data_IF_835648000792
#
_entry.id   IF_835648000792
#
_cell.length_a   1.000
_cell.length_b   1.000
_cell.length_c   1.000
_cell.angle_alpha   90.00
_cell.angle_beta   90.00
_cell.angle_gamma   90.00
#
_symmetry.space_group_name_H-M   'P 1'
#
loop_
_entity.id
_entity.type
_entity.pdbx_description
1 polymer ?
#
# COMPACT_ATOMS: atom_id res chain seq x y z
N UNK A 1 36.45 29.62 0.49
CA UNK A 1 36.73 28.80 1.10
C UNK A 1 36.44 27.16 1.10
N UNK A 2 36.76 26.34 0.71
CA UNK A 2 36.30 24.91 1.04
C UNK A 2 36.25 24.64 2.21
N UNK A 3 34.69 24.18 2.46
CA UNK A 3 34.33 23.32 3.75
C UNK A 3 34.98 21.98 3.37
N UNK A 4 35.62 21.42 4.32
CA UNK A 4 35.77 20.48 4.30
C UNK A 4 34.58 19.11 4.57
N UNK A 5 34.95 17.80 3.93
CA UNK A 5 33.86 17.27 3.87
C UNK A 5 33.38 16.53 4.76
N UNK A 6 32.07 16.29 5.40
CA UNK A 6 31.67 16.10 6.67
C UNK A 6 31.94 14.32 6.97
N UNK A 7 32.13 13.80 5.94
CA UNK A 7 32.61 12.40 5.73
C UNK A 7 33.86 12.07 5.42
N UNK A 8 34.56 11.18 6.41
CA UNK A 8 36.48 10.31 6.26
C UNK A 8 35.81 9.39 5.28
N UNK A 9 34.89 8.74 5.07
CA UNK A 9 35.01 7.86 3.40
C UNK A 9 33.12 8.18 2.86
N UNK A 10 33.52 7.98 1.80
CA UNK A 10 31.65 7.81 1.30
C UNK A 10 31.64 6.54 0.16
N UNK A 11 30.94 5.73 0.76
CA UNK A 11 30.53 4.39 -0.10
C UNK A 11 28.99 4.47 -0.73
N UNK A 12 29.46 4.27 -2.00
CA UNK A 12 28.24 3.51 -3.13
C UNK A 12 27.86 1.81 -2.96
N UNK A 13 27.22 1.48 -2.81
CA UNK A 13 26.59 0.13 -2.67
C UNK A 13 25.53 -0.22 -3.60
N UNK A 14 25.81 -1.41 -4.61
CA UNK A 14 25.01 -1.94 -5.44
C UNK A 14 24.92 -3.50 -5.34
N UNK A 15 23.63 -3.61 -4.95
CA UNK A 15 23.60 -4.89 -4.30
C UNK A 15 22.80 -5.72 -5.09
N UNK A 16 23.35 -7.22 -5.69
CA UNK A 16 22.54 -8.12 -6.39
C UNK A 16 22.30 -9.17 -5.89
N UNK A 17 21.78 -10.41 -6.25
CA UNK A 17 21.48 -11.28 -5.44
C UNK A 17 22.08 -12.15 -4.31
N UNK A 18 23.51 -12.15 -4.69
CA UNK A 18 23.98 -12.88 -3.94
C UNK A 18 25.96 -11.79 -3.57
N UNK A 19 26.04 -10.91 -4.29
CA UNK A 19 27.42 -9.95 -4.59
C UNK A 19 26.61 -8.26 -3.68
N UNK A 20 27.33 -7.82 -3.69
CA UNK A 20 27.12 -6.34 -3.62
C UNK A 20 28.77 -5.69 -4.21
N UNK A 21 28.50 -4.88 -5.30
CA UNK A 21 29.22 -3.88 -5.62
C UNK A 21 29.92 -2.51 -4.71
N UNK A 22 31.00 -2.19 -4.37
CA UNK A 22 31.37 -0.92 -3.66
C UNK A 22 32.47 -0.26 -4.15
N UNK A 23 31.95 0.63 -3.97
CA UNK A 23 32.97 2.22 -4.61
C UNK A 23 32.74 3.02 -3.36
N UNK A 24 34.44 2.93 -2.86
CA UNK A 24 34.93 3.84 -2.36
C UNK A 24 35.60 4.97 -2.97
N UNK A 25 35.27 6.47 -2.03
CA UNK A 25 35.65 7.55 -2.12
C UNK A 25 36.57 8.18 -1.01
N UNK A 26 37.73 8.48 -0.91
CA UNK A 26 38.51 9.25 0.31
C UNK A 26 38.38 10.76 0.03
N UNK A 27 37.35 11.36 0.55
CA UNK A 27 37.36 12.38 0.72
C UNK A 27 38.61 13.99 0.53
N UNK A 28 39.15 13.15 1.89
CA UNK A 28 40.63 13.88 1.83
C UNK A 28 41.76 13.86 0.92
N UNK A 29 41.76 12.79 0.15
CA UNK A 29 42.60 12.43 -0.97
C UNK A 29 42.33 12.39 -2.27
N UNK A 30 41.06 12.22 -2.46
CA UNK A 30 40.14 11.71 -3.47
C UNK A 30 40.64 10.51 -4.34
N UNK A 31 41.23 9.49 -3.67
CA UNK A 31 41.17 8.24 -3.52
C UNK A 31 40.05 7.69 -3.81
N UNK A 32 40.21 6.44 -4.93
CA UNK A 32 38.70 5.73 -4.77
C UNK A 32 39.44 4.44 -4.97
N UNK A 33 38.60 3.35 -4.62
CA UNK A 33 38.39 1.66 -4.16
C UNK A 33 37.61 1.31 -5.06
N UNK A 34 37.17 -0.04 -5.11
CA UNK A 34 36.23 -0.81 -5.65
C UNK A 34 36.68 -2.32 -5.24
N UNK A 35 35.70 -2.71 -4.67
CA UNK A 35 35.38 -4.18 -3.88
C UNK A 35 34.26 -4.74 -3.83
N UNK A 36 34.16 -6.86 -4.83
CA UNK A 36 32.92 -7.11 -4.35
C UNK A 36 32.97 -7.62 -3.35
N UNK A 37 31.27 -7.70 -2.28
CA UNK A 37 31.55 -8.75 -1.19
C UNK A 37 30.51 -9.79 -1.61
N UNK A 38 30.19 -10.21 -1.02
CA UNK A 38 28.98 -11.58 -0.85
C UNK A 38 28.24 -11.01 0.26
N UNK A 39 26.93 -11.29 -0.14
CA UNK A 39 25.87 -10.43 0.36
C UNK A 39 25.08 -11.77 1.29
N UNK A 40 25.95 -12.21 2.34
CA UNK A 40 25.37 -13.06 3.23
C UNK A 40 26.01 -12.51 4.42
N UNK A 41 24.92 -12.29 5.35
CA UNK A 41 25.33 -11.66 6.95
C UNK A 41 25.97 -12.09 7.70
N UNK A 42 27.05 -13.08 7.34
CA UNK A 42 28.45 -13.18 7.90
C UNK A 42 29.77 -12.28 6.93
N UNK A 43 29.80 -12.54 5.48
CA UNK A 43 30.29 -11.74 5.00
C UNK A 43 29.73 -9.96 5.18
N UNK A 44 29.01 -9.65 5.20
CA UNK A 44 28.51 -8.40 5.45
C UNK A 44 29.11 -7.59 7.13
N UNK A 45 28.76 -8.36 7.88
CA UNK A 45 29.09 -8.16 9.13
C UNK A 45 30.72 -8.20 9.70
N UNK A 46 31.56 -8.81 8.63
CA UNK A 46 33.17 -9.22 8.98
C UNK A 46 33.68 -8.43 7.76
N UNK A 47 33.25 -7.43 6.59
CA UNK A 47 33.18 -5.89 5.84
C UNK A 47 33.29 -5.32 6.95
N UNK A 48 31.75 -4.67 7.22
CA UNK A 48 31.75 -4.14 8.81
C UNK A 48 32.60 -3.99 9.74
N UNK A 49 33.08 -5.01 10.19
CA UNK A 49 34.01 -5.10 11.44
C UNK A 49 35.82 -4.20 10.59
N UNK A 50 35.82 -5.21 9.25
CA UNK A 50 37.39 -4.41 9.08
C UNK A 50 37.37 -3.27 8.48
N UNK A 51 35.98 -2.64 8.25
CA UNK A 51 35.65 -1.23 7.76
C UNK A 51 35.97 -0.34 9.15
N UNK A 52 35.45 -0.98 9.56
CA UNK A 52 35.64 0.01 11.42
C UNK A 52 37.15 0.26 12.24
N UNK A 53 37.48 -1.43 11.58
CA UNK A 53 39.26 -1.04 12.19
C UNK A 53 40.02 -0.23 11.23
N UNK A 54 39.47 -0.27 10.03
CA UNK A 54 40.55 1.00 9.34
C UNK A 54 39.70 2.09 9.54
N UNK A 55 38.64 2.75 9.99
CA UNK A 55 38.74 3.70 10.64
C UNK A 55 37.38 4.22 11.59
N UNK A 56 38.35 4.21 12.77
CA UNK A 56 38.31 3.77 14.43
C UNK A 56 37.25 4.73 14.88
N UNK A 57 37.08 6.41 14.36
CA UNK A 57 36.77 7.24 14.32
C UNK A 57 36.08 7.74 13.25
N UNK A 58 36.05 7.46 12.17
CA UNK A 58 35.63 7.92 11.05
C UNK A 58 34.35 7.96 10.73
N UNK A 59 33.41 8.90 10.23
CA UNK A 59 31.95 9.23 10.14
C UNK A 59 32.17 8.71 8.72
N UNK A 60 31.45 7.95 8.35
CA UNK A 60 31.33 7.26 6.97
C UNK A 60 29.74 7.23 6.44
N UNK A 61 29.73 7.41 5.02
CA UNK A 61 28.58 8.00 4.48
C UNK A 61 28.28 6.64 3.75
N UNK A 62 27.19 5.81 3.87
CA UNK A 62 26.87 4.85 2.54
C UNK A 62 25.79 5.06 1.61
N UNK A 63 25.57 4.91 0.61
CA UNK A 63 24.86 5.38 -0.49
C UNK A 63 24.08 4.19 -0.93
N UNK A 64 22.80 3.63 -1.00
CA UNK A 64 22.85 2.72 -1.92
C UNK A 64 21.20 3.00 -2.46
N UNK A 65 20.68 2.21 -3.65
CA UNK A 65 19.40 2.19 -4.29
C UNK A 65 18.51 1.75 -3.40
N UNK A 66 17.28 2.30 -3.16
CA UNK A 66 15.75 1.78 -3.25
C UNK A 66 15.44 0.83 -4.24
N UNK A 67 14.62 -0.81 -3.82
CA UNK A 67 14.36 -1.06 -2.30
C UNK A 67 15.27 -1.93 -1.90
N UNK A 68 16.08 -1.49 -0.99
CA UNK A 68 16.71 -2.19 -0.40
C UNK A 68 16.68 -2.59 1.32
N UNK A 69 15.45 -2.86 1.49
CA UNK A 69 14.69 -2.43 2.90
C UNK A 69 15.34 -4.06 3.58
N UNK A 70 15.83 -4.65 3.65
CA UNK A 70 16.78 -6.08 4.55
C UNK A 70 17.95 -5.44 4.65
N UNK A 71 18.50 -5.00 3.82
CA UNK A 71 19.86 -4.68 3.74
C UNK A 71 19.79 -2.94 4.83
N UNK A 72 19.31 -2.69 4.24
CA UNK A 72 19.08 -1.22 5.31
C UNK A 72 18.88 -1.38 6.80
N UNK A 73 17.76 -1.77 7.32
CA UNK A 73 17.78 -2.57 8.65
C UNK A 73 18.91 -3.45 9.00
N UNK A 74 19.53 -4.22 8.53
CA UNK A 74 20.78 -4.77 9.03
C UNK A 74 21.56 -3.34 9.01
N UNK A 75 22.46 -3.02 7.85
CA UNK A 75 23.08 -1.23 7.77
C UNK A 75 22.47 -0.51 9.27
N UNK A 76 21.12 -0.18 9.57
CA UNK A 76 20.69 0.65 10.25
C UNK A 76 21.45 0.04 12.10
N UNK A 77 21.78 -1.03 12.40
CA UNK A 77 22.42 -1.55 13.03
C UNK A 77 24.05 -0.70 13.68
N UNK A 78 24.13 -0.40 12.49
CA UNK A 78 25.51 0.36 12.56
C UNK A 78 25.49 1.86 12.73
N UNK A 79 25.37 2.03 14.15
CA UNK A 79 25.39 3.93 14.46
C UNK A 79 26.20 4.61 13.90
N UNK A 80 27.46 4.00 13.73
CA UNK A 80 28.56 4.93 13.22
C UNK A 80 28.41 5.26 11.60
N UNK A 81 27.92 4.86 10.53
CA UNK A 81 27.20 4.80 9.53
C UNK A 81 26.02 5.27 9.14
N UNK A 82 25.96 6.75 8.57
CA UNK A 82 25.20 7.89 7.89
C UNK A 82 24.78 7.18 6.72
N UNK A 83 23.44 6.65 6.81
CA UNK A 83 23.08 5.64 5.34
C UNK A 83 21.95 6.89 4.52
N UNK A 84 22.41 6.86 3.12
CA UNK A 84 21.88 7.29 2.03
C UNK A 84 20.94 6.28 1.16
N UNK A 85 18.85 6.09 1.39
CA UNK A 85 18.34 5.72 -0.25
C UNK A 85 18.32 6.15 -0.52
N UNK A 86 18.10 5.87 -1.79
CA UNK A 86 18.67 6.95 -3.21
C UNK A 86 17.28 6.02 -3.51
N UNK A 87 16.58 6.76 -4.38
CA UNK A 87 15.39 6.77 -5.20
C UNK A 87 15.98 6.06 -7.10
N UNK A 88 15.51 5.23 -7.53
CA UNK A 88 16.25 4.59 -9.05
C UNK A 88 16.14 5.58 -10.10
N UNK A 89 15.04 6.25 -9.72
CA UNK A 89 14.33 7.41 -10.98
C UNK A 89 15.90 8.82 -10.60
N UNK A 90 16.17 8.90 -9.25
CA UNK A 90 17.45 9.52 -9.42
C UNK A 90 18.77 9.24 -9.68
N UNK A 91 19.11 7.61 -9.21
CA UNK A 91 20.25 7.37 -9.88
C UNK A 91 20.09 7.48 -11.40
N UNK A 92 19.13 7.20 -11.84
CA UNK A 92 18.85 7.01 -13.46
C UNK A 92 19.38 8.03 -14.34
N UNK A 93 18.39 9.47 -13.51
CA UNK A 93 19.08 10.78 -14.59
C UNK A 93 20.23 11.14 -13.83
N UNK A 94 20.75 10.57 -12.77
CA UNK A 94 22.35 11.21 -12.57
C UNK A 94 23.14 10.68 -13.23
N UNK A 95 22.75 9.20 -13.55
CA UNK A 95 23.89 8.50 -14.52
C UNK A 95 23.62 8.78 -15.97
N UNK A 96 22.00 9.46 -16.46
CA UNK A 96 21.92 10.20 -17.56
C UNK A 96 22.21 11.34 -17.75
N UNK A 97 23.04 12.02 -17.30
CA UNK A 97 23.38 13.59 -17.06
C UNK A 97 25.06 13.34 -17.61
N UNK A 98 25.81 12.12 -17.46
CA UNK A 98 27.13 12.08 -17.77
C UNK A 98 27.58 10.57 -18.62
N UNK A 99 26.56 10.02 -19.49
CA UNK A 99 26.15 8.60 -20.42
C UNK A 99 25.70 8.77 -21.15
N UNK A 100 26.12 9.11 -22.48
CA UNK A 100 25.30 9.24 -23.94
C UNK A 100 24.82 7.75 -24.35
N UNK A 101 25.84 6.89 -24.03
CA UNK A 101 25.53 5.39 -24.53
C UNK A 101 23.94 4.90 -24.34
N UNK A 102 23.24 5.16 -22.47
CA UNK A 102 22.50 4.72 -22.27
C UNK A 102 22.85 3.12 -22.11
N UNK A 103 23.57 2.89 -21.69
CA UNK A 103 24.24 1.22 -21.77
C UNK A 103 24.29 0.99 -20.16
N UNK A 104 23.38 0.05 -19.66
CA UNK A 104 23.45 -0.58 -18.38
C UNK A 104 25.03 -1.17 -18.20
N UNK A 105 25.54 -0.75 -17.34
CA UNK A 105 26.83 -1.18 -16.60
C UNK A 105 26.53 -1.59 -15.18
N UNK A 106 26.65 -2.89 -14.85
CA UNK A 106 25.84 -3.15 -13.56
C UNK A 106 27.06 -2.76 -12.46
N UNK A 107 28.35 -2.85 -12.72
CA UNK A 107 29.95 -2.51 -12.17
C UNK A 107 29.60 -1.07 -11.75
N UNK A 108 29.10 -0.48 -12.47
CA UNK A 108 28.99 1.18 -12.42
C UNK A 108 27.89 2.35 -11.74
N UNK A 109 26.88 1.12 -10.98
CA UNK A 109 26.27 2.04 -10.38
C UNK A 109 26.44 2.14 -8.84
N UNK A 110 27.41 1.23 -8.49
CA UNK A 110 27.57 1.51 -7.15
C UNK A 110 29.09 3.26 -7.32
N UNK A 111 30.05 3.08 -8.30
CA UNK A 111 30.44 4.43 -8.26
C UNK A 111 29.42 5.43 -8.69
N UNK A 112 28.58 5.43 -9.79
CA UNK A 112 27.61 6.83 -9.58
C UNK A 112 26.91 7.33 -8.01
N UNK A 113 26.44 5.82 -7.51
CA UNK A 113 26.03 6.23 -5.47
C UNK A 113 27.10 6.89 -4.92
N UNK A 114 28.37 6.52 -5.46
CA UNK A 114 29.17 7.21 -4.17
C UNK A 114 29.63 8.85 -5.03
N UNK A 115 29.51 9.15 -6.26
CA UNK A 115 29.61 10.24 -6.86
C UNK A 115 28.77 11.35 -6.39
N UNK A 116 27.08 10.64 -6.40
CA UNK A 116 26.24 11.02 -6.31
C UNK A 116 25.91 11.73 -4.88
N UNK A 117 27.01 10.85 -4.17
CA UNK A 117 26.72 10.90 -2.41
C UNK A 117 27.91 12.17 -2.49
N UNK A 118 29.02 11.98 -2.73
CA UNK A 118 30.49 12.32 -2.26
C UNK A 118 29.99 14.42 -3.27
N UNK A 119 29.38 13.95 -4.17
CA UNK A 119 29.36 15.34 -4.87
C UNK A 119 27.92 16.42 -4.21
N UNK A 120 26.88 15.49 -4.40
CA UNK A 120 25.44 16.51 -3.46
C UNK A 120 24.93 15.86 -2.45
N UNK A 121 25.94 15.69 -1.38
CA UNK A 121 25.31 15.13 0.66
C UNK A 121 24.72 15.86 0.48
N UNK A 122 24.76 17.59 0.51
CA UNK A 122 24.00 18.58 1.11
C UNK A 122 22.73 18.79 0.92
N UNK A 123 22.29 17.96 -0.88
CA UNK A 123 21.04 18.13 -1.01
C UNK A 123 20.71 16.65 -0.60
N UNK A 124 21.23 15.68 -0.60
CA UNK A 124 20.44 13.90 0.17
C UNK A 124 19.98 14.64 1.58
N UNK A 125 19.27 13.79 1.85
CA UNK A 125 18.70 13.53 3.48
C UNK A 125 19.14 12.17 3.30
N UNK A 126 20.03 11.88 4.68
CA UNK A 126 20.12 11.00 5.95
C UNK A 126 19.09 9.99 5.92
N UNK A 127 19.42 8.92 5.72
CA UNK A 127 17.94 7.95 5.97
C UNK A 127 17.90 8.26 7.58
N UNK A 128 16.73 8.24 7.80
CA UNK A 128 15.94 8.60 9.16
C UNK A 128 14.89 7.07 9.94
N UNK A 129 16.00 5.91 10.56
CA UNK A 129 14.14 4.79 10.87
C UNK A 129 13.46 5.34 11.43
N UNK A 130 12.29 4.71 11.15
CA UNK A 130 11.13 4.76 12.52
C UNK A 130 11.91 4.24 13.32
N UNK A 131 11.14 4.44 14.88
CA UNK A 131 10.86 4.00 16.18
C UNK A 131 10.82 1.98 16.04
N UNK A 132 10.84 1.32 16.65
CA UNK A 132 10.99 -0.35 16.71
C UNK A 132 9.38 -0.77 16.91
N UNK A 133 8.51 -0.18 16.90
CA UNK A 133 6.81 -0.71 16.93
C UNK A 133 6.27 -0.11 15.62
N UNK A 134 6.63 1.25 15.45
CA UNK A 134 6.02 1.76 14.03
C UNK A 134 6.72 0.61 12.79
N UNK A 135 8.02 0.09 12.67
CA UNK A 135 8.58 -0.82 11.92
C UNK A 135 7.88 -1.92 12.19
N UNK A 136 7.83 -2.46 13.32
CA UNK A 136 6.90 -3.76 13.25
C UNK A 136 5.64 -3.69 12.58
N UNK A 137 4.78 -2.60 13.11
CA UNK A 137 3.50 -2.26 12.48
C UNK A 137 3.47 -2.04 10.29
N UNK A 138 4.39 -1.77 10.43
CA UNK A 138 5.10 -1.70 8.73
C UNK A 138 4.75 -2.61 8.45
N UNK A 139 5.56 -3.55 8.96
CA UNK A 139 5.70 -5.17 8.31
C UNK A 139 4.43 -6.14 8.30
N UNK A 140 4.17 -5.98 9.09
CA UNK A 140 2.67 -6.70 9.72
C UNK A 140 1.26 -6.15 8.38
N UNK A 141 1.22 -4.62 7.97
CA UNK A 141 0.55 -4.38 7.64
C UNK A 141 0.73 -4.54 5.98
N UNK A 142 2.01 -4.37 5.44
CA UNK A 142 2.67 -4.94 4.47
C UNK A 142 2.27 -6.10 3.77
N UNK A 143 2.72 -7.28 4.81
CA UNK A 143 2.46 -8.42 4.56
C UNK A 143 0.88 -9.07 4.57
N UNK A 144 -0.03 -8.32 5.60
CA UNK A 144 -1.50 -8.47 5.59
C UNK A 144 -1.92 -8.21 4.17
N UNK A 145 -1.56 -7.11 3.42
CA UNK A 145 -2.02 -6.22 2.05
C UNK A 145 -1.38 -7.69 0.96
N UNK A 146 -0.38 -8.18 1.52
CA UNK A 146 0.11 -9.20 0.37
C UNK A 146 -1.08 -10.21 0.37
N UNK A 147 -1.27 -11.04 1.33
CA UNK A 147 -2.33 -11.96 1.90
C UNK A 147 -4.03 -11.29 1.18
N UNK A 148 -3.73 -10.00 1.28
CA UNK A 148 -5.33 -9.82 0.54
C UNK A 148 -4.95 -9.71 -0.98
N UNK A 149 -4.38 -9.56 -1.43
CA UNK A 149 -3.98 -9.61 -2.98
C UNK A 149 -3.67 -10.84 -3.25
N UNK A 150 -3.09 -12.22 -2.38
CA UNK A 150 -3.29 -13.38 -2.99
C UNK A 150 -4.72 -13.90 -2.92
N UNK A 151 -5.81 -13.56 -2.08
CA UNK A 151 -7.21 -13.85 -1.51
C UNK A 151 -7.86 -13.71 -3.10
N UNK A 152 -7.46 -11.65 -3.34
CA UNK A 152 -8.50 -11.34 -3.85
C UNK A 152 -8.18 -12.16 -6.11
N UNK A 153 -6.52 -12.89 -5.90
CA UNK A 153 -6.34 -13.57 -6.75
C UNK A 153 -7.20 -14.35 -7.18
N UNK A 154 -7.00 -15.69 -6.14
CA UNK A 154 -7.90 -17.21 -5.81
C UNK A 154 -9.01 -16.44 -5.94
N UNK A 155 -9.80 -15.90 -5.27
CA UNK A 155 -11.46 -15.26 -5.38
C UNK A 155 -11.77 -15.07 -7.19
N UNK A 156 -10.98 -14.47 -7.69
CA UNK A 156 -11.02 -14.24 -9.24
C UNK A 156 -10.89 -15.51 -10.27
N UNK A 157 -9.89 -16.46 -9.84
CA UNK A 157 -9.63 -17.71 -10.30
C UNK A 157 -11.18 -18.85 -10.26
N UNK A 158 -11.25 -18.77 -8.95
CA UNK A 158 -12.65 -19.80 -8.27
C UNK A 158 -13.74 -18.90 -9.51
N UNK A 159 -13.80 -17.80 -9.09
CA UNK A 159 -14.90 -17.12 -10.28
C UNK A 159 -14.66 -17.38 -11.66
N UNK A 160 -13.77 -17.44 -12.27
CA UNK A 160 -13.37 -18.15 -13.82
C UNK A 160 -13.58 -19.36 -13.60
N UNK A 161 -13.63 -19.87 -12.92
CA UNK A 161 -13.42 -21.57 -12.86
C UNK A 161 -15.26 -21.66 -12.72
N UNK A 162 -15.33 -21.89 -11.61
CA UNK A 162 -16.55 -21.72 -11.77
C UNK A 162 -17.83 -21.17 -12.86
N UNK A 163 -17.70 -20.69 -13.93
CA UNK A 163 -18.27 -20.05 -14.62
C UNK A 163 -18.22 -20.91 -15.58
N UNK A 164 -17.27 -21.69 -15.79
CA UNK A 164 -16.89 -22.91 -16.87
C UNK A 164 -18.17 -24.21 -16.84
N UNK A 165 -18.46 -24.35 -15.46
CA UNK A 165 -19.43 -25.75 -15.11
C UNK A 165 -20.49 -25.29 -14.49
N UNK A 166 -20.33 -24.26 -13.45
CA UNK A 166 -21.32 -23.92 -12.25
C UNK A 166 -21.71 -22.82 -12.14
N UNK A 167 -22.15 -21.61 -13.14
CA UNK A 167 -21.91 -20.18 -13.08
C UNK A 167 -23.12 -19.93 -12.09
N UNK A 168 -24.33 -20.77 -11.56
CA UNK A 168 -25.21 -20.46 -10.68
C UNK A 168 -24.72 -20.57 -9.43
N UNK A 169 -23.33 -20.57 -8.95
CA UNK A 169 -22.54 -20.65 -7.81
C UNK A 169 -22.66 -19.22 -7.03
N UNK A 170 -22.16 -18.76 -8.75
CA UNK A 170 -22.09 -17.08 -8.09
C UNK A 170 -23.35 -16.49 -7.35
N UNK A 171 -24.45 -16.60 -7.45
CA UNK A 171 -25.69 -16.63 -6.91
C UNK A 171 -25.82 -17.38 -5.77
N UNK A 172 -25.41 -18.37 -5.62
CA UNK A 172 -25.93 -19.18 -4.62
C UNK A 172 -25.22 -18.95 -3.30
N UNK A 173 -23.30 -18.61 -3.58
CA UNK A 173 -22.63 -18.22 -2.41
C UNK A 173 -22.59 -16.24 -2.48
N UNK A 174 -22.84 -15.42 -3.20
CA UNK A 174 -23.19 -14.08 -3.45
C UNK A 174 -21.37 -13.64 -3.54
N UNK A 175 -21.39 -12.52 -3.68
CA UNK A 175 -20.70 -11.52 -4.46
C UNK A 175 -18.99 -12.14 -3.92
N UNK A 176 -18.67 -12.42 -2.76
CA UNK A 176 -17.66 -12.52 -1.89
C UNK A 176 -16.84 -14.39 -1.97
N UNK A 177 -16.81 -14.17 -2.67
CA UNK A 177 -16.38 -16.23 -3.03
C UNK A 177 -15.34 -16.53 -2.09
N UNK A 178 -14.60 -15.82 -1.24
CA UNK A 178 -13.80 -15.96 -0.45
C UNK A 178 -14.63 -16.01 0.97
N UNK A 179 -15.53 -15.75 1.34
CA UNK A 179 -16.27 -15.69 2.87
C UNK A 179 -16.54 -17.22 2.99
N UNK A 180 -16.26 -17.73 4.15
CA UNK A 180 -16.33 -19.39 4.74
C UNK A 180 -17.90 -19.78 4.49
N UNK A 181 -19.09 -19.09 4.22
CA UNK A 181 -20.27 -19.55 3.56
C UNK A 181 -19.97 -19.59 2.38
N UNK A 182 -19.19 -19.56 1.35
CA UNK A 182 -18.70 -19.51 -0.20
C UNK A 182 -18.28 -20.68 -0.43
N UNK A 183 -16.96 -20.75 0.36
CA UNK A 183 -15.82 -21.97 0.51
C UNK A 183 -16.57 -23.13 1.06
N UNK A 184 -17.60 -22.91 2.42
CA UNK A 184 -18.08 -24.27 2.90
C UNK A 184 -19.06 -24.79 1.76
N UNK A 185 -19.99 -23.78 0.79
CA UNK A 185 -20.83 -24.07 0.01
C UNK A 185 -20.36 -24.97 -0.89
N UNK A 186 -19.10 -24.67 -1.50
CA UNK A 186 -18.94 -25.05 -3.23
C UNK A 186 -17.64 -26.18 -2.44
N UNK A 187 -17.28 -26.75 -1.13
CA UNK A 187 -16.63 -27.66 -0.71
C UNK A 187 -17.84 -29.14 -0.79
N UNK A 188 -19.08 -28.74 -0.25
CA UNK A 188 -19.97 -29.20 0.11
C UNK A 188 -20.88 -29.84 -0.92
N UNK A 189 -21.02 -28.94 -1.80
CA UNK A 189 -22.13 -29.00 -3.30
C UNK A 189 -21.05 -28.60 -4.11
N UNK A 190 -20.18 -28.87 -5.28
CA UNK A 190 -19.36 -28.48 -6.07
C UNK A 190 -20.15 -28.41 -6.96
N UNK A 191 -20.44 -29.18 -7.76
CA UNK A 191 -21.35 -28.95 -8.89
C UNK A 191 -23.28 -28.55 -8.44
N UNK A 192 -23.76 -28.29 -9.88
CA UNK A 192 -25.11 -28.26 -9.50
C UNK A 192 -26.27 -29.46 -9.16
N UNK A 193 -25.51 -30.37 -9.81
CA UNK A 193 -26.22 -31.78 -9.68
C UNK A 193 -26.03 -32.23 -8.09
N UNK A 194 -24.71 -31.91 -7.61
CA UNK A 194 -24.71 -32.27 -6.27
C UNK A 194 -25.80 -31.52 -5.08
N UNK A 195 -25.72 -30.06 -5.51
CA UNK A 195 -26.69 -29.42 -4.61
C UNK A 195 -28.29 -29.56 -4.92
N UNK A 196 -28.75 -29.98 -6.12
CA UNK A 196 -30.03 -30.72 -6.57
C UNK A 196 -30.35 -31.81 -6.05
N UNK A 197 -29.57 -32.78 -5.64
CA UNK A 197 -29.67 -33.78 -4.95
C UNK A 197 -29.94 -33.80 -3.47
N UNK A 198 -29.86 -32.42 -3.00
CA UNK A 198 -29.71 -32.15 -1.46
C UNK A 198 -31.05 -31.91 -1.03
N UNK A 199 -31.56 -32.22 -0.11
CA UNK A 199 -32.74 -32.32 0.41
C UNK A 199 -33.07 -30.72 0.58
N UNK A 200 -34.02 -29.68 0.19
CA UNK A 200 -34.10 -28.59 0.65
C UNK A 200 -34.17 -27.93 1.73
N UNK A 201 -34.89 -28.82 2.87
CA UNK A 201 -34.38 -28.34 4.13
C UNK A 201 -32.74 -28.31 4.70
N UNK A 202 -32.23 -29.67 4.00
CA UNK A 202 -30.73 -29.59 4.55
C UNK A 202 -29.58 -28.10 3.96
N UNK A 203 -30.12 -27.65 2.80
CA UNK A 203 -30.02 -26.62 2.11
C UNK A 203 -30.11 -25.17 2.79
N UNK A 204 -31.14 -25.24 3.07
CA UNK A 204 -31.89 -24.07 4.23
C UNK A 204 -31.45 -24.20 5.61
N UNK A 205 -31.04 -25.62 6.36
CA UNK A 205 -30.14 -25.69 7.54
C UNK A 205 -28.78 -25.06 7.75
N UNK A 206 -28.28 -25.36 6.32
CA UNK A 206 -26.77 -25.07 6.15
C UNK A 206 -26.55 -23.43 5.99
N UNK A 207 -27.52 -22.97 4.88
CA UNK A 207 -27.17 -21.18 4.89
C UNK A 207 -28.02 -20.79 6.31
N UNK A 208 -28.71 -21.29 7.56
CA UNK A 208 -28.68 -20.74 8.54
C UNK A 208 -27.27 -21.21 9.24
N UNK A 209 -26.90 -21.87 9.31
CA UNK A 209 -25.98 -22.36 10.14
C UNK A 209 -24.43 -21.37 9.75
N UNK A 210 -24.23 -20.73 8.46
CA UNK A 210 -23.51 -19.97 7.35
C UNK A 210 -23.93 -18.75 8.15
N UNK A 211 -24.48 -18.10 8.63
CA UNK A 211 -25.24 -16.88 9.05
C UNK A 211 -25.97 -16.20 8.09
N UNK A 212 -26.26 -16.61 6.99
CA UNK A 212 -27.50 -16.02 6.20
C UNK A 212 -28.80 -16.56 7.13
N UNK A 213 -29.19 -15.30 7.26
CA UNK A 213 -30.95 -15.17 8.31
C UNK A 213 -32.05 -14.65 7.02
N UNK A 214 -31.85 -14.58 6.67
CA UNK A 214 -32.53 -13.91 5.43
C UNK A 214 -33.48 -14.51 4.53
N UNK A 215 -35.03 -15.06 5.06
CA UNK A 215 -35.70 -16.12 4.68
C UNK A 215 -36.45 -16.21 3.25
N UNK A 216 -36.02 -14.67 2.81
CA UNK A 216 -36.87 -14.29 1.27
C UNK A 216 -35.33 -14.81 0.20
N UNK A 217 -34.25 -14.53 0.93
CA UNK A 217 -33.06 -14.75 0.16
C UNK A 217 -32.67 -16.49 0.03
N UNK A 218 -32.88 -17.10 1.09
CA UNK A 218 -32.98 -18.53 1.38
C UNK A 218 -33.92 -19.02 0.09
N UNK A 219 -35.15 -18.50 0.09
CA UNK A 219 -36.52 -18.87 -0.57
C UNK A 219 -36.14 -18.79 -1.90
N UNK A 220 -35.64 -18.10 -2.29
CA UNK A 220 -34.95 -17.15 -4.05
C UNK A 220 -33.58 -18.44 -4.20
N UNK A 221 -32.97 -18.33 -3.07
CA UNK A 221 -31.79 -19.50 -3.33
C UNK A 221 -31.97 -20.93 -3.37
N UNK A 222 -33.11 -21.65 -3.56
CA UNK A 222 -33.63 -23.04 -3.19
C UNK A 222 -34.38 -22.81 -4.50
N UNK A 223 -35.19 -21.87 -4.89
CA UNK A 223 -35.81 -22.07 -6.01
C UNK A 223 -35.02 -21.76 -7.18
N UNK A 224 -33.91 -21.12 -6.84
CA UNK A 224 -32.98 -20.85 -8.33
C UNK A 224 -31.91 -22.11 -8.20
N UNK A 225 -32.02 -22.98 -7.76
CA UNK A 225 -31.51 -24.54 -7.42
C UNK A 225 -32.35 -25.46 -8.06
N UNK A 226 -33.64 -25.47 -7.98
CA UNK A 226 -34.59 -26.55 -8.81
C UNK A 226 -34.53 -25.75 -9.91
N UNK A 227 -34.72 -24.68 -10.34
CA UNK A 227 -35.40 -24.02 -11.94
C UNK A 227 -33.56 -24.25 -12.16
N UNK A 228 -32.66 -24.28 -12.06
CA UNK A 228 -31.17 -24.55 -12.74
C UNK A 228 -30.84 -25.19 -13.48
N UNK A 229 -30.41 -25.65 -14.45
CA UNK A 229 -29.73 -26.44 -15.04
C UNK A 229 -28.60 -26.31 -15.82
N UNK A 230 -27.36 -27.35 -15.68
CA UNK A 230 -26.49 -27.55 -15.94
C UNK A 230 -25.49 -27.03 -17.15
N UNK A 231 -24.34 -26.49 -17.01
CA UNK A 231 -23.83 -25.79 -18.25
C UNK A 231 -23.53 -27.08 -18.71
N UNK A 232 -22.97 -28.30 -18.29
CA UNK A 232 -22.45 -29.62 -18.47
C UNK A 232 -22.84 -30.83 -17.93
N UNK A 233 -22.88 -31.48 -18.64
CA UNK A 233 -22.85 -33.08 -17.22
C UNK A 233 -21.60 -33.87 -18.09
N UNK A 234 -20.64 -33.57 -18.44
CA UNK A 234 -19.48 -34.65 -18.81
C UNK A 234 -18.60 -34.44 -17.76
N UNK A 235 -18.65 -35.73 -17.10
CA UNK A 235 -17.83 -36.11 -15.97
C UNK A 235 -16.27 -35.94 -15.76
N UNK A 236 -15.65 -36.03 -17.06
CA UNK A 236 -14.18 -35.45 -16.48
C UNK A 236 -14.07 -34.26 -16.47
N UNK A 237 -15.35 -32.90 -17.29
CA UNK A 237 -15.44 -31.31 -16.42
C UNK A 237 -15.58 -31.44 -15.20
N UNK A 238 -16.55 -31.54 -14.74
CA UNK A 238 -16.99 -31.75 -13.38
C UNK A 238 -16.49 -32.44 -12.41
N UNK A 239 -15.31 -33.71 -12.62
CA UNK A 239 -14.70 -34.43 -11.57
C UNK A 239 -13.34 -33.18 -11.55
N UNK A 240 -12.71 -32.99 -12.69
CA UNK A 240 -11.26 -31.88 -12.67
C UNK A 240 -11.88 -30.73 -12.04
N UNK A 241 -12.61 -30.33 -12.50
CA UNK A 241 -13.30 -28.81 -11.77
C UNK A 241 -13.26 -28.86 -10.54
N UNK A 242 -14.05 -29.51 -10.31
CA UNK A 242 -14.37 -30.17 -8.85
C UNK A 242 -13.19 -30.20 -7.80
N UNK A 243 -12.28 -30.58 -8.11
CA UNK A 243 -10.70 -31.18 -7.37
C UNK A 243 -9.83 -29.93 -7.35
N UNK A 244 -10.30 -29.04 -8.38
CA UNK A 244 -9.29 -27.42 -8.68
C UNK A 244 -10.46 -26.60 -7.57
N UNK A 245 -11.63 -26.17 -7.57
CA UNK A 245 -12.46 -25.46 -6.85
C UNK A 245 -12.02 -26.32 -5.29
N UNK A 246 -12.00 -27.61 -4.92
CA UNK A 246 -11.75 -27.73 -3.44
C UNK A 246 -10.86 -27.17 -2.95
N UNK A 247 -9.45 -27.30 -3.87
CA UNK A 247 -8.45 -26.84 -3.70
C UNK A 247 -8.28 -25.49 -3.15
N UNK A 248 -9.11 -24.71 -4.29
CA UNK A 248 -9.15 -23.02 -3.80
C UNK A 248 -9.72 -22.66 -2.95
N UNK A 249 -10.88 -23.58 -2.41
CA UNK A 249 -11.76 -22.97 -1.06
C UNK A 249 -10.39 -23.63 0.14
N UNK A 250 -9.71 -24.37 0.31
CA UNK A 250 -8.67 -24.81 1.05
C UNK A 250 -8.03 -23.62 1.55
N UNK A 251 -7.57 -23.19 -0.04
CA UNK A 251 -6.49 -21.95 -0.04
C UNK A 251 -7.14 -20.77 0.42
N UNK A 252 -8.02 -20.36 0.12
CA UNK A 252 -8.92 -19.24 0.69
C UNK A 252 -9.82 -19.27 1.92
N UNK A 253 -9.44 -20.71 2.68
CA UNK A 253 -10.32 -20.60 3.94
C UNK A 253 -8.42 -20.25 4.61
N UNK A 254 -7.45 -20.67 4.44
CA UNK A 254 -6.12 -20.48 4.86
C UNK A 254 -5.84 -19.08 4.96
N UNK A 255 -5.97 -18.32 3.76
CA UNK A 255 -5.77 -17.08 4.28
C UNK A 255 -6.87 -16.06 5.14
N UNK A 256 -8.14 -16.66 4.68
CA UNK A 256 -8.87 -15.93 6.13
C UNK A 256 -8.39 -16.18 7.28
N UNK A 257 -8.14 -17.50 8.00
CA UNK A 257 -7.61 -17.63 9.15
C UNK A 257 -6.12 -16.93 9.33
N UNK A 258 -5.15 -16.64 8.14
CA UNK A 258 -4.26 -15.99 8.28
C UNK A 258 -4.29 -14.70 8.31
N UNK A 259 -5.10 -13.94 7.86
CA UNK A 259 -5.97 -12.76 7.98
C UNK A 259 -6.33 -12.17 9.21
N UNK A 260 -6.98 -13.03 9.86
CA UNK A 260 -7.57 -12.95 11.12
C UNK A 260 -6.53 -12.75 11.89
N UNK A 261 -5.17 -13.57 12.04
CA UNK A 261 -3.95 -13.27 12.66
C UNK A 261 -3.18 -12.50 12.83
N UNK A 262 -2.93 -11.65 11.39
CA UNK A 262 -2.62 -10.67 11.40
C UNK A 262 -3.48 -9.14 11.65
N UNK A 263 -4.32 -9.37 11.58
CA UNK A 263 -5.52 -8.46 12.45
C UNK A 263 -5.46 -8.20 13.96
N UNK A 264 -5.29 -8.95 14.33
CA UNK A 264 -5.26 -9.23 15.81
C UNK A 264 -3.83 -8.73 15.87
N UNK A 265 -2.56 -9.46 15.30
CA UNK A 265 -1.06 -8.47 16.02
C UNK A 265 -1.20 -7.02 15.42
N UNK A 266 -1.62 -6.57 14.72
CA UNK A 266 -1.80 -5.36 14.17
C UNK A 266 -2.56 -4.29 14.96
N UNK A 267 -3.70 -5.10 15.20
CA UNK A 267 -4.60 -4.23 16.71
C UNK A 267 -3.61 -4.48 18.15
N UNK A 268 -2.93 -5.03 18.62
CA UNK A 268 -2.01 -5.21 19.40
C UNK A 268 -0.76 -4.08 19.29
N UNK A 269 0.01 -4.15 18.43
CA UNK A 269 0.85 -2.97 18.06
C UNK A 269 0.12 -1.82 18.11
N UNK A 270 -0.78 -1.89 16.91
CA UNK A 270 -1.16 -0.20 16.94
C UNK A 270 -1.91 0.10 18.36
N UNK A 271 -2.70 -0.43 19.15
CA UNK A 271 -3.19 0.05 20.50
C UNK A 271 -2.53 0.08 21.24
N UNK A 272 -0.76 0.17 21.46
CA UNK A 272 0.33 0.70 22.20
C UNK A 272 0.87 1.67 21.83
N UNK A 273 0.42 1.80 20.26
CA UNK A 273 1.33 3.28 19.61
C UNK A 273 1.19 4.34 20.20
N UNK A 274 2.13 5.52 19.95
CA UNK A 274 2.25 6.64 20.78
C UNK A 274 1.02 7.82 20.20
N UNK A 275 1.08 7.23 18.82
CA UNK A 275 0.35 8.40 17.37
C UNK A 275 -0.96 7.61 16.89
N UNK A 276 -1.58 6.75 18.25
CA UNK A 276 -2.70 5.75 17.72
C UNK A 276 -3.81 6.96 17.51
N UNK A 277 -4.17 7.47 18.52
CA UNK A 277 -5.05 8.50 18.53
C UNK A 277 -5.10 9.67 17.56
N UNK A 278 -3.97 10.30 16.31
CA UNK A 278 -4.20 10.66 15.39
C UNK A 278 -4.76 9.95 14.25
N UNK A 279 -4.68 8.49 14.15
CA UNK A 279 -5.17 7.80 13.15
C UNK A 279 -6.24 7.04 13.32
N UNK A 280 -6.42 6.95 14.68
CA UNK A 280 -7.68 5.87 14.98
C UNK A 280 -9.35 7.40 15.08
N UNK A 281 -8.85 8.24 15.27
CA UNK A 281 -9.77 9.27 14.70
C UNK A 281 -10.45 9.81 13.75
N UNK A 282 -9.63 9.56 12.50
CA UNK A 282 -9.60 9.69 11.32
C UNK A 282 -11.37 9.04 11.25
N UNK A 283 -12.05 10.49 10.14
CA UNK A 283 -13.71 9.43 9.59
C UNK A 283 -13.67 8.45 8.71
N UNK A 284 -13.77 7.17 8.79
CA UNK A 284 -13.61 6.05 7.73
C UNK A 284 -12.58 5.44 8.28
N UNK A 285 -11.07 5.49 8.89
CA UNK A 285 -10.26 5.01 9.18
C UNK A 285 -10.71 3.73 9.71
N UNK A 286 -10.91 3.13 10.84
CA UNK A 286 -11.33 1.99 11.20
C UNK A 286 -9.96 1.06 11.51
N UNK A 287 -10.31 -0.20 11.64
CA UNK A 287 -9.62 -1.09 12.58
C UNK A 287 -8.21 -1.24 11.77
N UNK A 288 -8.86 -1.09 10.14
CA UNK A 288 -7.86 -1.59 8.89
C UNK A 288 -7.64 -0.44 8.60
N UNK A 289 -7.71 0.81 8.28
CA UNK A 289 -6.87 1.86 7.77
C UNK A 289 -6.45 2.93 8.32
N UNK A 290 -7.01 2.88 9.65
CA UNK A 290 -5.60 3.65 10.64
C UNK A 290 -4.90 3.13 10.87
N UNK A 291 -4.05 1.83 10.77
CA UNK A 291 -3.03 1.65 10.86
C UNK A 291 -2.03 1.61 9.71
N UNK A 292 -2.75 1.20 9.16
CA UNK A 292 -1.86 1.42 7.68
C UNK A 292 -1.54 2.91 6.78
N UNK A 293 -2.66 3.94 7.34
CA UNK A 293 -1.65 5.68 7.70
C UNK A 293 -1.25 5.50 8.43
N UNK A 294 -0.74 4.84 9.56
CA UNK A 294 0.23 5.72 10.56
C UNK A 294 1.59 4.91 9.99
N UNK A 295 1.68 3.56 9.87
CA UNK A 295 2.70 3.05 8.95
C UNK A 295 3.20 3.19 7.82
N UNK A 296 2.25 4.26 7.37
CA UNK A 296 2.46 5.25 5.78
C UNK A 296 3.82 6.26 6.26
N UNK A 297 2.98 6.91 7.19
CA UNK A 297 3.52 8.16 7.56
C UNK A 297 4.51 7.88 7.98
N UNK A 298 4.96 7.03 9.37
CA UNK A 298 5.80 6.55 10.11
C UNK A 298 5.84 7.17 11.37
N UNK A 299 6.83 7.30 12.35
CA UNK A 299 6.99 8.17 13.64
C UNK A 299 8.12 9.39 13.38
N UNK A 300 8.91 9.38 12.33
CA UNK A 300 10.32 10.11 11.96
C UNK A 300 9.23 11.48 11.23
N UNK A 301 9.23 12.34 11.94
CA UNK A 301 8.17 13.81 11.44
C UNK A 301 9.27 14.31 10.52
N UNK A 302 10.84 14.19 11.04
CA UNK A 302 11.42 15.37 10.17
C UNK A 302 11.70 14.59 8.41
N UNK A 303 11.07 13.08 8.45
CA UNK A 303 10.98 13.04 6.90
C UNK A 303 10.01 13.91 6.07
N UNK A 304 9.12 14.22 6.50
CA UNK A 304 8.10 15.32 5.64
C UNK A 304 7.93 16.42 6.18
N UNK A 305 8.76 17.48 6.23
CA UNK A 305 8.91 18.83 6.34
C UNK A 305 7.69 19.20 6.12
N UNK A 306 6.78 19.28 5.18
CA UNK A 306 5.48 20.03 4.63
C UNK A 306 4.98 19.13 3.70
N UNK A 307 3.67 19.31 3.56
CA UNK A 307 2.25 18.42 3.34
C UNK A 307 3.24 18.25 1.95
N UNK A 308 3.75 18.53 1.39
CA UNK A 308 3.89 18.89 -0.28
C UNK A 308 4.60 18.09 -0.91
N UNK A 309 5.65 17.04 0.70
CA UNK A 309 6.74 16.59 0.19
C UNK A 309 5.90 15.23 0.47
N UNK A 310 4.83 14.79 1.25
CA UNK A 310 4.48 13.77 1.56
C UNK A 310 3.33 13.61 0.05
N UNK A 311 2.52 14.35 -0.04
CA UNK A 311 2.06 14.14 -1.44
C UNK A 311 3.09 14.13 -2.74
N UNK A 312 3.71 14.15 -2.78
CA UNK A 312 4.80 13.99 -4.12
C UNK A 312 5.34 12.87 -3.76
N UNK A 313 5.75 12.24 -2.15
CA UNK A 313 6.37 10.97 -2.10
C UNK A 313 5.10 9.43 -2.54
N UNK A 314 3.75 10.09 -1.86
CA UNK A 314 2.93 9.17 -2.00
C UNK A 314 2.59 8.85 -3.33
N UNK A 315 2.91 10.08 -4.01
CA UNK A 315 2.36 9.61 -5.91
C UNK A 315 0.98 9.99 -6.17
N UNK A 316 0.34 10.52 -4.95
CA UNK A 316 -0.90 11.16 -5.00
C UNK A 316 -1.07 12.51 -5.71
N UNK A 317 -0.15 13.49 -5.59
CA UNK A 317 0.02 14.82 -6.31
C UNK A 317 0.61 14.06 -7.54
N UNK A 318 -0.31 15.07 -8.63
CA UNK A 318 0.23 14.66 -9.82
C UNK A 318 1.59 15.55 -10.21
N UNK A 319 2.07 14.99 -11.45
CA UNK A 319 3.13 16.15 -12.58
C UNK A 319 2.72 16.96 -12.92
N UNK A 320 3.33 18.10 -13.02
CA UNK A 320 2.92 18.98 -14.29
C UNK A 320 4.27 19.27 -14.55
N UNK A 321 4.09 19.49 -16.33
CA UNK A 321 5.17 19.63 -17.68
C UNK A 321 4.45 20.71 -18.21
N UNK A 322 5.37 21.60 -18.17
CA UNK A 322 4.95 22.94 -18.73
C UNK A 322 6.32 23.35 -19.55
N UNK A 323 6.25 23.09 -20.62
CA UNK A 323 6.96 24.00 -21.73
C UNK A 323 6.26 24.87 -22.84
N UNK A 324 6.65 25.62 -23.43
CA UNK A 324 6.39 26.68 -24.55
C UNK A 324 5.06 27.05 -24.55
N UNK A 325 4.71 27.44 -23.16
CA UNK A 325 3.01 27.84 -22.86
C UNK A 325 2.52 26.63 -22.69
N UNK A 326 2.27 25.29 -23.06
CA UNK A 326 1.44 24.17 -22.72
C UNK A 326 1.71 23.85 -21.08
N UNK A 327 0.86 23.26 -20.82
CA UNK A 327 0.76 22.93 -19.47
C UNK A 327 0.24 21.43 -19.11
N UNK A 328 0.62 20.15 -19.21
CA UNK A 328 0.42 18.71 -19.06
C UNK A 328 0.13 18.28 -17.63
N UNK A 329 -0.41 17.73 -17.46
CA UNK A 329 -0.80 17.31 -15.97
C UNK A 329 -1.13 16.06 -15.67
N UNK A 330 0.31 14.97 -15.39
CA UNK A 330 0.40 13.55 -15.66
C UNK A 330 0.02 12.90 -14.30
N UNK A 331 -0.55 11.63 -14.57
CA UNK A 331 -0.47 10.89 -13.32
C UNK A 331 1.28 10.22 -12.41
N UNK A 332 1.17 10.15 -11.31
CA UNK A 332 2.46 10.03 -11.02
C UNK A 332 3.00 8.26 -11.10
N UNK A 333 3.57 7.76 -11.72
CA UNK A 333 3.65 6.62 -11.54
C UNK A 333 4.85 5.82 -10.51
N UNK A 334 6.39 6.56 -10.99
CA UNK A 334 7.01 5.46 -9.57
C UNK A 334 6.60 6.98 -8.26
N UNK A 335 6.08 6.01 -7.19
CA UNK A 335 5.78 6.24 -5.79
C UNK A 335 5.81 4.86 -5.49
N UNK A 336 6.00 4.92 -3.79
CA UNK A 336 5.55 3.48 -3.06
C UNK A 336 3.93 2.88 -3.52
N UNK A 337 3.70 1.88 -4.07
CA UNK A 337 2.60 1.33 -3.80
C UNK A 337 1.37 1.48 -2.86
N UNK A 338 1.90 0.56 -1.81
CA UNK A 338 1.42 0.86 -0.72
C UNK A 338 0.63 1.82 -0.26
N UNK A 339 1.69 2.99 0.37
CA UNK A 339 1.14 4.43 0.35
C UNK A 339 0.11 5.04 -0.65
N UNK A 340 0.53 5.46 -1.67
CA UNK A 340 -0.54 5.71 -2.53
C UNK A 340 -1.86 4.51 -2.46
N UNK A 341 -1.91 3.57 -2.15
CA UNK A 341 -3.24 2.88 -1.95
C UNK A 341 -3.79 3.34 -0.84
N UNK A 342 -2.98 3.00 0.23
CA UNK A 342 -3.76 3.29 1.69
C UNK A 342 -4.10 4.37 1.70
N UNK A 343 -3.80 5.85 1.37
CA UNK A 343 -4.66 7.21 0.87
C UNK A 343 -5.39 6.95 -0.06
N UNK A 344 -5.78 6.28 -1.05
CA UNK A 344 -6.98 6.29 -2.20
C UNK A 344 -7.99 5.74 -1.57
N UNK A 345 -7.75 4.34 -0.69
CA UNK A 345 -8.82 3.69 -0.28
C UNK A 345 -9.13 4.19 1.28
N UNK A 346 -8.80 5.07 2.11
CA UNK A 346 -8.95 6.16 3.17
C UNK A 346 -9.99 6.89 2.50
N UNK A 347 -9.49 7.51 1.60
CA UNK A 347 -10.51 9.19 0.75
C UNK A 347 -11.40 8.38 0.31
N UNK A 348 -12.02 7.42 -0.15
CA UNK A 348 -13.27 6.35 -0.71
C UNK A 348 -13.64 5.89 0.99
N UNK A 349 -13.12 6.03 1.77
CA UNK A 349 -14.09 5.45 2.32
C UNK A 349 -14.50 6.44 3.37
N UNK A 350 -13.76 7.71 3.75
CA UNK A 350 -14.13 8.95 4.40
C UNK A 350 -15.44 9.48 3.85
N UNK A 351 -16.01 9.58 2.15
CA UNK A 351 -16.92 9.85 1.76
C UNK A 351 -18.05 9.64 2.42
N UNK A 352 -18.46 8.44 2.89
CA UNK A 352 -19.14 7.99 3.76
C UNK A 352 -19.23 8.29 5.36
N UNK A 353 -18.34 9.09 5.71
CA UNK A 353 -18.29 9.03 7.03
C UNK A 353 -17.61 10.83 7.18
N UNK A 354 -17.25 11.50 6.91
CA UNK A 354 -17.24 13.10 6.59
C UNK A 354 -18.20 13.57 5.60
N UNK A 355 -19.00 14.96 6.15
CA UNK A 355 -19.73 15.49 4.97
C UNK A 355 -18.47 16.59 4.14
N UNK A 356 -17.51 16.95 4.49
CA UNK A 356 -16.53 17.98 3.87
C UNK A 356 -16.32 16.92 2.51
N UNK A 357 -15.73 15.96 3.01
CA UNK A 357 -15.09 14.64 2.03
C UNK A 357 -16.46 14.39 1.12
N UNK A 358 -17.36 14.14 1.38
CA UNK A 358 -18.49 13.72 0.33
C UNK A 358 -18.91 15.07 -0.43
N UNK A 359 -18.35 16.22 0.37
CA UNK A 359 -19.06 17.09 -0.67
C UNK A 359 -18.20 17.31 -1.69
N UNK A 360 -16.82 17.54 -1.28
CA UNK A 360 -15.58 17.30 -2.22
C UNK A 360 -15.61 16.92 -2.98
N UNK A 361 -15.86 15.20 -2.77
CA UNK A 361 -15.88 14.01 -4.14
C UNK A 361 -17.16 14.19 -4.87
N UNK A 362 -18.09 14.66 -4.09
CA UNK A 362 -19.70 15.47 -5.38
C UNK A 362 -18.99 16.82 -6.35
N UNK A 363 -18.25 17.71 -5.56
CA UNK A 363 -17.98 18.80 -6.53
C UNK A 363 -17.02 18.21 -7.41
N UNK A 364 -16.07 17.47 -7.36
CA UNK A 364 -15.41 16.90 -8.59
C UNK A 364 -15.95 16.23 -9.62
N UNK A 365 -17.35 15.13 -8.96
CA UNK A 365 -18.26 14.55 -10.11
C UNK A 365 -18.87 15.55 -10.97
N UNK A 366 -19.35 16.71 -10.18
CA UNK A 366 -20.14 17.62 -11.13
C UNK A 366 -19.18 18.35 -11.99
N UNK A 367 -17.95 18.53 -11.80
CA UNK A 367 -16.99 18.89 -12.81
C UNK A 367 -16.38 17.84 -13.82
N UNK A 368 -17.22 16.45 -13.75
CA UNK A 368 -17.03 15.89 -15.18
C UNK A 368 -15.97 14.56 -14.84
N UNK A 369 -15.47 15.04 -13.49
CA UNK A 369 -14.02 14.11 -13.04
C UNK A 369 -14.49 12.44 -13.01
N UNK A 370 -13.67 11.67 -13.23
CA UNK A 370 -13.74 10.35 -13.21
C UNK A 370 -14.17 9.81 -11.61
N UNK A 371 -14.67 8.87 -11.05
CA UNK A 371 -14.50 8.37 -9.75
C UNK A 371 -12.78 8.01 -9.06
N UNK A 372 -12.61 7.80 -9.86
CA UNK A 372 -11.09 7.79 -9.37
C UNK A 372 -10.13 8.88 -9.03
N UNK A 373 -10.36 9.44 -10.11
CA UNK A 373 -9.94 11.06 -9.72
C UNK A 373 -10.35 11.81 -9.02
N UNK A 374 -11.75 11.76 -8.87
CA UNK A 374 -12.16 12.66 -7.61
C UNK A 374 -11.84 12.02 -6.18
N UNK A 375 -11.42 10.75 -6.19
CA UNK A 375 -11.22 10.22 -5.49
C UNK A 375 -9.48 10.32 -4.77
N UNK A 376 -8.70 10.96 -5.70
CA UNK A 376 -7.54 11.22 -6.02
C UNK A 376 -7.15 12.68 -5.27
N UNK A 377 -8.50 13.59 -5.81
CA UNK A 377 -8.60 14.90 -5.18
C UNK A 377 -8.72 14.78 -3.66
N UNK A 378 -9.53 14.28 -3.72
CA UNK A 378 -9.77 14.07 -2.20
C UNK A 378 -8.78 13.61 -1.35
N UNK A 379 -8.01 12.54 -1.60
CA UNK A 379 -7.04 12.09 -0.83
C UNK A 379 -5.75 12.73 -0.81
N UNK A 380 -5.50 14.05 -2.10
CA UNK A 380 -4.51 14.81 -1.94
C UNK A 380 -4.87 16.47 -0.80
N UNK A 381 -6.02 16.34 -0.47
CA UNK A 381 -6.75 17.28 0.61
C UNK A 381 -6.57 16.57 1.81
N UNK A 382 -6.90 15.46 1.87
CA UNK A 382 -6.36 14.32 3.23
C UNK A 382 -5.42 14.35 3.57
N UNK A 383 -4.27 14.08 2.80
CA UNK A 383 -2.69 13.80 3.30
C UNK A 383 -2.15 15.34 3.97
N UNK A 384 -3.04 16.69 3.53
CA UNK A 384 -2.09 17.72 4.33
C UNK A 384 -3.01 18.09 5.62
N UNK A 385 -4.39 17.67 5.45
CA UNK A 385 -4.66 17.61 6.95
C UNK A 385 -4.22 16.56 7.86
N UNK A 386 -3.71 15.52 7.42
CA UNK A 386 -3.23 14.07 8.04
C UNK A 386 -1.99 14.79 8.75
N UNK A 387 -1.30 14.99 7.93
CA UNK A 387 -0.09 15.74 7.60
C UNK A 387 0.28 16.55 8.84
N UNK A 388 -0.70 17.69 9.03
CA UNK A 388 -0.70 18.75 9.77
C UNK A 388 -1.04 18.24 11.19
N UNK A 389 -2.15 17.03 11.32
CA UNK A 389 -2.69 16.51 12.92
C UNK A 389 -1.60 15.78 13.20
N UNK A 390 -0.45 14.82 11.76
CA UNK A 390 0.75 13.95 12.48
C UNK A 390 1.82 14.95 13.15
N UNK A 391 1.83 16.08 12.40
CA UNK A 391 3.22 16.97 12.74
C UNK A 391 2.83 17.63 13.53
N UNK A 392 1.83 17.85 14.24
CA UNK A 392 1.67 18.78 15.82
C UNK A 392 0.86 17.65 16.86
N UNK A 393 0.85 16.59 16.51
CA UNK A 393 0.43 15.93 17.45
C UNK A 393 -1.16 15.95 17.96
N UNK A 394 -1.92 16.01 17.02
CA UNK A 394 -3.22 16.42 17.24
C UNK A 394 -4.27 15.76 16.41
N UNK A 395 -5.50 15.50 17.23
CA UNK A 395 -6.56 14.59 16.71
C UNK A 395 -7.16 15.39 15.46
N UNK A 396 -7.78 15.15 14.24
CA UNK A 396 -8.37 15.28 13.55
C UNK A 396 -10.03 15.49 14.34
N UNK A 397 -10.26 16.73 13.60
CA UNK A 397 -11.91 17.64 14.47
C UNK A 397 -12.72 17.68 13.22
N UNK A 398 -13.35 17.32 12.94
CA UNK A 398 -14.47 17.58 11.70
C UNK A 398 -15.02 19.05 11.54
N UNK A 399 -15.30 19.37 12.64
CA UNK A 399 -15.92 21.17 13.12
C UNK A 399 -14.70 22.17 13.01
N UNK A 400 -13.65 21.92 13.28
CA UNK A 400 -12.54 22.55 13.15
C UNK A 400 -12.23 23.12 11.41
N UNK A 401 -12.31 22.01 11.27
CA UNK A 401 -11.73 21.95 9.32
C UNK A 401 -13.11 22.65 8.88
N UNK A 402 -14.49 22.40 9.15
CA UNK A 402 -15.69 22.94 8.62
C UNK A 402 -15.77 24.37 8.50
N UNK A 403 -15.28 25.06 10.20
CA UNK A 403 -14.95 26.04 10.20
C UNK A 403 -14.01 27.12 9.45
N UNK A 404 -13.12 26.37 9.21
CA UNK A 404 -11.90 27.00 8.43
C UNK A 404 -12.45 27.05 6.99
N UNK A 405 -12.89 26.10 7.10
CA UNK A 405 -13.75 26.26 5.14
C UNK A 405 -15.19 27.62 4.85
N UNK A 406 -15.95 27.74 5.96
CA UNK A 406 -16.47 28.64 5.91
C UNK A 406 -15.66 30.26 6.47
N UNK A 407 -14.97 29.95 7.02
CA UNK A 407 -14.27 31.13 6.89
C UNK A 407 -13.04 31.61 5.88
N UNK A 408 -12.48 30.74 5.40
CA UNK A 408 -12.06 31.02 3.84
C UNK A 408 -13.14 30.87 2.56
N UNK A 409 -13.96 31.21 2.97
CA UNK A 409 -15.36 31.42 2.07
C UNK A 409 -15.45 30.45 0.54
N UNK A 410 -14.88 29.13 1.26
CA UNK A 410 -15.00 27.77 0.47
C UNK A 410 -16.37 27.75 -0.56
N UNK A 411 -16.01 27.63 -1.84
CA UNK A 411 -17.32 26.81 -2.95
C UNK A 411 -18.18 25.72 -2.04
N UNK A 412 -17.08 24.99 -1.41
CA UNK A 412 -17.96 23.62 -0.78
C UNK A 412 -18.58 23.90 0.68
N UNK A 413 -18.92 25.08 1.13
CA UNK A 413 -19.87 25.75 2.09
C UNK A 413 -21.28 25.49 1.68
N UNK A 414 -21.11 25.61 0.39
CA UNK A 414 -22.84 25.63 -0.07
C UNK A 414 -23.23 24.08 -0.19
N UNK A 415 -22.40 22.86 -0.70
CA UNK A 415 -22.78 21.79 -1.02
C UNK A 415 -22.94 20.88 0.82
N UNK A 416 -22.28 21.88 1.83
CA UNK A 416 -22.55 20.80 3.41
C UNK A 416 -23.92 20.78 3.87
N UNK A 417 -24.68 21.63 3.21
CA UNK A 417 -25.81 21.56 4.28
C UNK A 417 -27.12 20.69 3.54
N UNK A 418 -26.24 20.29 1.88
CA UNK A 418 -27.29 19.70 1.16
C UNK A 418 -27.04 17.99 1.40
N UNK A 419 -25.45 17.69 2.30
CA UNK A 419 -24.66 16.33 2.18
C UNK A 419 -25.25 15.57 3.85
N UNK A 420 -25.93 14.57 3.41
CA UNK A 420 -26.19 13.78 5.17
C UNK A 420 -24.92 12.42 4.72
N UNK A 421 -24.20 12.16 6.19
CA UNK A 421 -23.67 11.35 6.34
C UNK A 421 -24.24 10.15 6.55
N UNK A 422 -23.57 9.17 6.12
CA UNK A 422 -24.15 7.48 5.88
C UNK A 422 -25.36 7.16 4.88
N UNK A 423 -25.40 8.08 4.06
CA UNK A 423 -26.41 8.11 2.73
C UNK A 423 -25.65 8.10 1.37
N UNK A 424 -25.69 6.99 0.47
CA UNK A 424 -24.93 7.17 -0.46
C UNK A 424 -25.39 8.65 -1.29
N UNK A 425 -24.76 9.87 -1.59
CA UNK A 425 -25.47 10.66 -2.61
C UNK A 425 -25.94 10.79 -3.82
N UNK A 426 -25.98 9.31 -4.70
CA UNK A 426 -26.88 9.04 -5.61
C UNK A 426 -27.81 9.06 -5.46
N UNK A 427 -28.46 8.77 -4.12
CA UNK A 427 -30.05 8.44 -3.80
C UNK A 427 -30.68 9.98 -3.53
N UNK A 428 -29.86 11.38 -3.11
CA UNK A 428 -30.02 12.34 -2.63
C UNK A 428 -30.32 13.47 -4.09
N UNK A 429 -29.35 13.24 -5.01
CA UNK A 429 -29.98 13.89 -6.26
C UNK A 429 -30.31 13.26 -6.94
N UNK A 430 -30.62 12.41 -7.12
CA UNK A 430 -31.61 11.60 -8.01
C UNK A 430 -33.04 11.76 -7.92
N UNK A 431 -33.40 11.84 -6.54
CA UNK A 431 -34.77 12.79 -6.28
C UNK A 431 -35.38 14.16 -7.10
N UNK A 432 -33.84 15.10 -7.27
CA UNK A 432 -34.54 16.32 -7.63
C UNK A 432 -34.21 16.62 -9.26
N UNK A 433 -33.91 15.87 -10.45
CA UNK A 433 -33.86 15.93 -11.24
C UNK A 433 -35.39 15.60 -11.85
#
# INVERSE_FOLDING_TARGET
MNTPHPFDLVIGLDRSDRTADLHFIDPRSGQTGKQTIATSPEALHGWLAHLRQQHPEGRIALCLEQPAASLILFLETYSWITLYAINPLTLQKFREAFVTSRAKDDGKDAQYLAELLFTHHAKLKAWQPDDGQTRQLQQLVRHRRAVVDERTGLSNRLKALLKQYFPQALELCGEDLWRPLATAFLRKWPTLQRVQQAKPAAVKTFYHRHGSRSQKLIEQRLERIAKAVPLTDELAVLQSHSLRVHLICQELELRHRTLEEFDRQIAEVFGQHADREIFRNLPGAGPVLAPRLLASLGSERARFERAQRLQNFSGIAPVTKQSGGKRHVHRRYCCPKFFKQSFHEYAKESILHSRWAAAHYWQQRQKGCGHHTAVRSLAYKWQRIIWRCWQSRTIYREEIYEAALKQSGSPLVALLDQIQVGKSPMNTLAKKS
#
